data_IF_020579980171
#
_entry.id   IF_020579980171
#
_cell.length_a   1.000
_cell.length_b   1.000
_cell.length_c   1.000
_cell.angle_alpha   90.00
_cell.angle_beta   90.00
_cell.angle_gamma   90.00
#
_symmetry.space_group_name_H-M   'P 1'
#
loop_
_entity.id
_entity.type
_entity.pdbx_description
1 polymer ?
#
# COMPACT_ATOMS: atom_id res chain seq x y z
N UNK A 1 -13.45 16.97 5.95
CA UNK A 1 -12.18 17.05 6.00
C UNK A 1 -11.83 16.10 6.87
N UNK A 2 -10.55 15.70 6.37
CA UNK A 2 -10.45 14.66 6.72
C UNK A 2 -8.41 14.48 7.30
N UNK A 3 -8.50 14.42 8.65
CA UNK A 3 -6.52 15.04 9.30
C UNK A 3 -5.89 13.72 8.50
N UNK A 4 -4.85 14.24 8.85
CA UNK A 4 -3.54 13.07 8.06
C UNK A 4 -2.63 13.39 9.41
N UNK A 5 -2.22 12.06 9.83
CA UNK A 5 -1.27 11.64 10.85
C UNK A 5 -0.25 12.35 10.86
N UNK A 6 0.63 13.27 9.57
CA UNK A 6 1.82 13.41 9.61
C UNK A 6 1.60 14.99 9.11
N UNK A 7 2.33 16.08 9.24
CA UNK A 7 2.35 16.96 8.75
C UNK A 7 3.93 16.68 8.39
N UNK A 8 4.29 16.93 7.18
CA UNK A 8 5.54 17.39 6.60
C UNK A 8 6.34 18.67 6.79
N UNK A 9 7.02 18.74 7.44
CA UNK A 9 8.07 20.00 7.88
C UNK A 9 7.95 21.10 6.99
N UNK A 10 8.00 20.88 5.79
CA UNK A 10 7.35 22.47 4.64
C UNK A 10 6.21 21.73 3.77
N UNK A 11 5.03 22.24 4.61
CA UNK A 11 3.46 21.92 4.17
C UNK A 11 3.34 22.37 2.77
N UNK A 12 3.91 23.41 2.53
CA UNK A 12 3.66 24.29 1.41
C UNK A 12 4.83 24.25 0.08
N UNK A 13 5.75 24.14 0.35
CA UNK A 13 6.61 24.45 -0.80
C UNK A 13 7.52 23.20 -1.56
N UNK A 14 7.49 22.12 -0.75
CA UNK A 14 8.21 21.29 -0.87
C UNK A 14 7.48 19.81 -0.99
N UNK A 15 6.49 19.77 -0.36
CA UNK A 15 5.99 18.18 -0.41
C UNK A 15 4.78 18.13 -1.05
N UNK A 16 4.00 16.72 -1.40
CA UNK A 16 2.75 16.83 -2.18
C UNK A 16 2.18 15.34 -1.44
N UNK A 17 0.41 15.77 -1.07
CA UNK A 17 0.08 14.72 0.00
C UNK A 17 -0.91 14.28 -1.44
N UNK A 18 -1.20 12.94 -0.97
CA UNK A 18 -2.17 11.98 -1.36
C UNK A 18 -2.95 10.99 -0.55
N UNK A 19 -3.97 10.75 -0.86
CA UNK A 19 -5.31 10.10 0.26
C UNK A 19 -5.92 9.17 -0.24
N UNK A 20 -6.23 8.11 -0.31
CA UNK A 20 -7.03 6.69 -0.98
C UNK A 20 -7.82 6.29 0.36
N UNK A 21 -9.49 6.81 0.28
CA UNK A 21 -10.15 6.07 1.64
C UNK A 21 -11.18 4.71 0.92
N UNK A 22 -11.48 3.76 2.53
CA UNK A 22 -12.33 3.33 1.79
C UNK A 22 -11.96 2.45 0.51
N UNK A 23 -10.60 1.33 0.67
CA UNK A 23 -10.00 1.08 -0.53
C UNK A 23 -10.47 -0.71 -0.82
N UNK A 24 -11.09 -1.21 -1.39
CA UNK A 24 -11.06 -2.48 -1.30
C UNK A 24 -10.40 -3.58 -1.75
N UNK A 25 -9.00 -3.60 -1.07
CA UNK A 25 -7.98 -3.87 -1.09
C UNK A 25 -7.48 -4.84 0.84
N UNK A 26 -6.93 -5.81 0.62
CA UNK A 26 -6.58 -6.72 2.26
C UNK A 26 -5.62 -5.61 2.77
N UNK A 27 -6.04 -5.42 4.51
CA UNK A 27 -5.49 -4.15 4.96
C UNK A 27 -4.04 -4.60 5.22
N UNK A 28 -3.48 -5.95 5.50
CA UNK A 28 -2.30 -6.93 6.02
C UNK A 28 -1.82 -6.67 4.69
N UNK A 29 -1.96 -6.70 3.25
CA UNK A 29 -1.47 -6.93 2.13
C UNK A 29 -0.95 -5.75 1.90
N UNK A 30 -1.69 -4.57 2.19
CA UNK A 30 -1.75 -3.26 1.39
C UNK A 30 -0.39 -2.52 2.16
N UNK A 31 -0.27 -3.19 3.95
CA UNK A 31 0.20 -2.34 4.71
C UNK A 31 2.02 -3.11 4.42
N UNK A 32 2.14 -4.09 4.37
CA UNK A 32 3.60 -4.95 3.79
C UNK A 32 4.42 -4.32 2.47
N UNK A 33 3.15 -3.98 1.58
CA UNK A 33 3.42 -3.34 -0.11
C UNK A 33 3.73 -1.96 0.35
N UNK A 34 3.00 -0.98 1.51
CA UNK A 34 3.45 -0.04 1.85
C UNK A 34 4.76 0.67 2.19
N UNK A 35 5.28 -0.18 3.36
CA UNK A 35 6.71 -0.79 3.85
C UNK A 35 7.11 -0.81 2.59
N UNK A 36 7.39 -1.70 1.91
CA UNK A 36 8.36 -1.85 0.79
C UNK A 36 8.67 -0.37 0.06
N UNK A 37 7.47 0.13 -0.21
CA UNK A 37 7.56 1.34 -1.17
C UNK A 37 8.23 2.23 -0.36
N UNK A 38 8.46 2.38 1.32
CA UNK A 38 8.45 3.44 1.58
C UNK A 38 10.09 4.01 1.70
N UNK A 39 10.23 5.32 1.50
CA UNK A 39 12.03 5.72 1.19
C UNK A 39 12.21 5.62 -0.86
N UNK A 40 11.79 5.10 -1.45
CA UNK A 40 12.18 4.89 -2.54
C UNK A 40 11.65 6.46 -3.52
N UNK A 41 11.85 6.46 -4.71
CA UNK A 41 11.59 7.25 -5.52
C UNK A 41 10.47 7.23 -6.00
N UNK A 42 9.54 7.92 -6.40
CA UNK A 42 7.98 8.13 -7.17
C UNK A 42 8.24 7.19 -8.76
N UNK A 43 8.73 7.39 -8.98
CA UNK A 43 9.30 6.49 -10.75
C UNK A 43 9.74 5.00 -10.24
N UNK A 44 10.25 5.17 -9.28
CA UNK A 44 11.11 3.79 -8.55
C UNK A 44 10.00 2.75 -8.60
N UNK A 45 9.38 3.02 -7.28
CA UNK A 45 7.73 2.58 -6.44
C UNK A 45 7.22 2.03 -7.45
N UNK A 46 6.64 3.44 -8.77
CA UNK A 46 6.22 3.27 -9.79
C UNK A 46 6.05 1.04 -10.68
N UNK A 47 7.32 1.47 -11.18
CA UNK A 47 8.19 0.20 -11.71
C UNK A 47 7.58 -0.53 -11.11
N UNK A 48 8.26 -0.57 -9.72
CA UNK A 48 8.30 -1.44 -8.45
C UNK A 48 6.73 -2.87 -8.20
N UNK A 49 6.42 -2.26 -8.31
CA UNK A 49 4.27 -2.12 -8.09
C UNK A 49 4.01 -2.66 -9.30
N UNK A 50 4.53 -2.27 -10.77
CA UNK A 50 4.42 -2.67 -12.09
C UNK A 50 4.73 -4.23 -12.08
N UNK A 51 6.30 -4.24 -11.58
CA UNK A 51 6.73 -5.55 -11.83
C UNK A 51 6.40 -6.59 -11.04
N UNK A 52 5.46 -6.19 -9.51
CA UNK A 52 4.90 -7.03 -8.61
C UNK A 52 3.75 -7.64 -9.41
N UNK A 53 2.90 -6.80 -10.07
CA UNK A 53 1.92 -7.12 -10.57
C UNK A 53 2.08 -8.12 -11.69
N UNK A 54 3.15 -8.48 -12.74
CA UNK A 54 4.24 -9.14 -13.31
C UNK A 54 4.40 -10.45 -12.52
N UNK A 55 4.68 -10.84 -11.14
CA UNK A 55 4.93 -11.56 -10.10
C UNK A 55 6.17 -11.87 -10.45
N UNK A 56 7.11 -10.34 -10.80
CA UNK A 56 8.70 -10.94 -10.82
C UNK A 56 9.07 -10.66 -9.88
N UNK A 57 9.31 -9.64 -9.11
CA UNK A 57 10.01 -9.41 -7.38
C UNK A 57 8.32 -9.36 -6.87
N UNK A 58 8.51 -9.76 -5.50
CA UNK A 58 7.66 -10.21 -4.65
C UNK A 58 7.75 -9.49 -3.52
N UNK A 59 6.71 -9.03 -2.98
CA UNK A 59 6.57 -8.16 -1.40
C UNK A 59 6.86 -8.72 -0.59
N UNK A 60 8.23 -8.27 0.41
CA UNK A 60 8.56 -9.06 1.55
C UNK A 60 7.45 -8.96 2.69
N UNK A 61 7.22 -9.93 3.80
CA UNK A 61 6.18 -9.53 5.05
C UNK A 61 7.07 -9.82 6.07
N UNK A 62 6.82 -8.58 6.55
CA UNK A 62 7.47 -8.33 8.04
C UNK A 62 6.54 -8.94 9.44
N UNK A 63 5.31 -8.09 9.43
CA UNK A 63 4.70 -8.14 10.51
C UNK A 63 3.73 -8.96 10.32
N UNK A 64 3.03 -9.22 9.14
CA UNK A 64 1.99 -10.47 8.96
C UNK A 64 2.56 -11.36 8.51
N UNK A 65 3.37 -12.27 9.20
CA UNK A 65 4.42 -13.53 8.29
C UNK A 65 3.51 -14.52 8.93
N UNK A 66 2.75 -15.02 9.60
CA UNK A 66 1.74 -16.14 9.58
C UNK A 66 0.93 -16.95 8.85
N UNK A 67 1.36 -16.49 7.57
CA UNK A 67 1.29 -17.87 6.05
C UNK A 67 1.54 -17.08 5.19
N UNK A 68 2.26 -16.04 4.55
CA UNK A 68 3.51 -16.16 3.14
C UNK A 68 4.53 -17.25 3.67
N UNK A 69 4.68 -18.11 2.90
CA UNK A 69 5.61 -18.91 2.26
C UNK A 69 6.67 -18.60 2.57
N UNK A 70 8.40 -19.11 2.49
CA UNK A 70 9.50 -19.39 2.38
C UNK A 70 9.75 -18.88 0.53
N UNK A 71 10.64 -17.45 0.19
CA UNK A 71 11.01 -17.47 -1.39
C UNK A 71 12.23 -16.99 -1.34
N UNK A 72 13.32 -17.95 -2.12
CA UNK A 72 14.26 -16.92 -2.72
C UNK A 72 14.29 -15.84 -2.73
N UNK A 73 13.48 -14.90 -3.74
CA UNK A 73 13.63 -13.95 -4.27
C UNK A 73 12.80 -12.85 -3.15
N UNK A 74 12.74 -13.20 -1.88
CA UNK A 74 12.99 -12.10 -0.61
C UNK A 74 14.12 -12.43 0.46
N UNK A 75 15.39 -12.44 -0.50
CA UNK A 75 16.65 -12.35 0.05
C UNK A 75 17.25 -11.05 -0.11
N UNK A 76 16.38 -10.33 -1.21
CA UNK A 76 16.79 -8.92 -1.90
C UNK A 76 16.32 -7.97 -0.68
N UNK A 77 15.39 -8.43 0.58
CA UNK A 77 15.23 -7.78 1.48
C UNK A 77 15.80 -8.41 2.75
N UNK A 78 17.13 -9.07 2.79
CA UNK A 78 17.48 -10.10 3.74
C UNK A 78 15.92 -10.38 4.43
N UNK A 79 15.16 -10.95 4.18
CA UNK A 79 13.91 -11.59 4.92
C UNK A 79 13.75 -12.73 4.05
N UNK A 80 13.26 -13.91 4.63
CA UNK A 80 13.21 -15.08 4.73
C UNK A 80 11.51 -15.47 3.39
N UNK A 81 10.13 -14.57 4.18
CA UNK A 81 8.76 -14.46 3.53
C UNK A 81 8.85 -12.97 2.40
N UNK A 82 8.30 -14.16 1.30
CA UNK A 82 7.37 -13.10 0.50
C UNK A 82 6.24 -13.67 -0.62
N UNK A 83 5.26 -12.82 -0.66
CA UNK A 83 4.25 -13.39 -1.30
C UNK A 83 4.10 -12.76 -2.88
N UNK A 84 3.69 -13.20 -3.70
CA UNK A 84 3.28 -12.25 -5.01
C UNK A 84 1.49 -11.68 -4.77
N UNK A 85 1.83 -10.59 -5.04
CA UNK A 85 0.22 -10.04 -4.63
C UNK A 85 -0.12 -9.14 -6.07
N UNK A 86 -1.72 -9.81 -6.39
CA UNK A 86 -2.12 -9.58 -7.07
C UNK A 86 -3.06 -8.14 -6.93
N UNK A 87 -3.29 -8.74 -6.06
CA UNK A 87 -4.78 -7.57 -5.15
C UNK A 87 -4.49 -6.51 -3.97
N UNK A 88 -3.49 -6.01 -3.83
CA UNK A 88 -2.79 -4.73 -2.83
C UNK A 88 -2.23 -3.92 -3.84
N UNK A 89 -1.68 -4.63 -5.20
CA UNK A 89 -0.90 -3.81 -6.25
C UNK A 89 -1.54 -3.02 -6.73
N UNK A 90 -3.05 -2.65 -7.30
CA UNK A 90 -3.76 -2.14 -8.08
C UNK A 90 -4.07 -1.06 -7.30
N UNK A 91 -3.97 -0.76 -6.40
CA UNK A 91 -4.46 1.19 -5.57
C UNK A 91 -3.44 1.75 -5.51
N UNK A 92 -1.95 1.02 -4.90
CA UNK A 92 -1.30 1.76 -4.24
C UNK A 92 -0.60 2.71 -5.91
N UNK A 93 -0.56 2.28 -7.45
CA UNK A 93 0.14 3.06 -7.89
C UNK A 93 -0.52 4.13 -8.73
N UNK A 94 -2.25 3.51 -8.04
CA UNK A 94 -3.21 5.17 -8.24
C UNK A 94 -2.86 5.99 -7.11
N UNK A 95 -2.73 5.95 -5.88
CA UNK A 95 -2.41 7.03 -4.99
C UNK A 95 -0.67 7.53 -5.26
N UNK A 96 -0.10 6.66 -5.85
CA UNK A 96 1.42 7.49 -6.42
C UNK A 96 1.32 8.45 -7.93
N UNK A 97 0.34 8.23 -8.66
CA UNK A 97 0.15 8.49 -9.71
C UNK A 97 -0.89 9.94 -9.27
N UNK A 98 -1.39 10.04 -8.45
CA UNK A 98 -2.18 11.28 -8.01
C UNK A 98 -1.20 12.44 -7.10
N UNK A 99 -0.05 11.77 -6.68
CA UNK A 99 0.71 12.51 -6.04
C UNK A 99 1.75 13.34 -6.87
N UNK A 100 1.95 12.18 -7.92
CA UNK A 100 2.75 13.00 -9.62
C UNK A 100 1.68 14.28 -9.84
N UNK A 101 0.90 13.73 -9.89
CA UNK A 101 -0.39 15.44 -10.51
C UNK A 101 0.00 16.17 -9.62
N UNK A 102 0.07 15.64 -8.33
CA UNK A 102 -0.03 17.18 -7.45
C UNK A 102 0.98 18.01 -7.13
N UNK A 103 2.75 17.06 -7.22
CA UNK A 103 3.34 17.52 -7.95
C UNK A 103 3.42 18.96 -8.93
N UNK A 104 2.68 17.99 -10.16
CA UNK A 104 2.70 18.84 -11.34
C UNK A 104 2.23 20.14 -11.01
N UNK A 105 1.30 19.96 -10.31
CA UNK A 105 0.00 21.17 -9.66
C UNK A 105 1.00 22.74 -9.39
N UNK A 106 1.63 21.72 -7.87
CA UNK A 106 3.00 22.97 -7.19
C UNK A 106 3.87 23.26 -8.45
N UNK A 107 4.19 22.74 -9.24
CA UNK A 107 5.30 23.17 -9.93
C UNK A 107 6.92 22.42 -9.27
N UNK A 108 6.72 21.39 -8.71
CA UNK A 108 7.63 20.24 -8.14
C UNK A 108 8.00 19.68 -9.40
N UNK A 109 9.32 18.95 -9.42
CA UNK A 109 10.18 18.09 -10.54
C UNK A 109 9.67 16.64 -9.60
N UNK A 110 8.93 16.13 -10.65
CA UNK A 110 8.21 14.49 -10.26
C UNK A 110 9.26 13.43 -9.95
N UNK A 111 10.25 13.68 -10.69
CA UNK A 111 11.86 12.68 -10.81
C UNK A 111 12.12 13.04 -9.22
N UNK A 112 12.25 13.82 -8.66
CA UNK A 112 12.97 14.12 -7.32
C UNK A 112 12.50 13.73 -6.09
N UNK A 113 11.15 13.50 -6.30
CA UNK A 113 10.59 13.22 -5.68
C UNK A 113 10.45 11.92 -4.83
N UNK A 114 10.70 11.64 -3.38
CA UNK A 114 10.41 10.62 -2.86
C UNK A 114 9.59 10.57 -2.01
N UNK A 115 9.42 9.01 -1.84
CA UNK A 115 7.92 8.73 -0.95
C UNK A 115 8.45 8.35 0.81
N UNK A 116 8.56 9.74 1.16
CA UNK A 116 9.30 9.78 2.96
C UNK A 116 8.85 9.08 3.52
N UNK A 117 6.84 9.27 3.63
CA UNK A 117 5.97 8.50 4.56
C UNK A 117 4.73 7.99 3.91
N UNK A 118 4.52 6.50 4.49
CA UNK A 118 3.27 6.28 4.04
C UNK A 118 2.58 5.34 4.75
N UNK A 119 1.19 5.54 4.91
CA UNK A 119 0.54 4.71 6.50
C UNK A 119 -0.67 4.14 5.53
N UNK A 120 -0.69 3.27 5.94
CA UNK A 120 -2.16 2.25 5.49
C UNK A 120 -2.70 2.05 7.14
N UNK A 121 -4.23 2.67 6.94
CA UNK A 121 -5.40 2.29 8.13
C UNK A 121 -6.24 1.46 7.94
N UNK A 122 -6.86 0.72 8.87
CA UNK A 122 -7.91 0.22 8.80
C UNK A 122 -9.18 0.60 8.67
N UNK A 123 -10.10 0.24 7.15
CA UNK A 123 -11.01 0.96 7.23
C UNK A 123 -12.32 0.34 8.26
N UNK A 124 -13.37 0.77 8.06
CA UNK A 124 -14.46 -0.15 8.42
C UNK A 124 -14.64 -1.69 7.98
N UNK A 125 -14.87 -2.50 8.30
CA UNK A 125 -15.33 -4.15 8.09
C UNK A 125 -16.51 -4.17 7.44
N UNK A 126 -16.89 -4.33 6.18
CA UNK A 126 -17.74 -4.84 5.19
C UNK A 126 -18.23 -6.48 5.70
N UNK A 127 -19.78 -6.53 6.33
CA UNK A 127 -20.09 -8.33 6.34
C UNK A 127 -20.44 -8.79 5.40
N UNK A 128 -20.31 -9.96 5.29
CA UNK A 128 -21.29 -10.95 4.01
C UNK A 128 -21.54 -12.11 5.38
N UNK A 129 -22.34 -12.87 4.56
CA UNK A 129 -22.57 -14.00 5.47
C UNK A 129 -22.52 -15.17 4.78
N UNK A 130 -21.81 -16.14 5.33
CA UNK A 130 -21.50 -17.47 4.53
C UNK A 130 -22.34 -18.55 5.73
N UNK A 131 -22.99 -19.64 5.18
CA UNK A 131 -23.51 -20.99 5.48
C UNK A 131 -22.72 -21.97 5.31
N UNK A 132 -22.41 -22.66 6.77
CA UNK A 132 -21.07 -23.64 6.98
C UNK A 132 -22.63 -24.89 7.13
N UNK A 133 -21.96 -25.90 7.86
CA UNK A 133 -22.81 -26.94 8.06
C UNK A 133 -24.30 -26.65 8.00
N UNK A 134 -25.24 -27.34 8.51
CA UNK A 134 -26.73 -26.94 8.17
C UNK A 134 -27.00 -26.05 9.37
N UNK A 135 -27.66 -25.13 9.45
CA UNK A 135 -27.60 -24.62 10.65
C UNK A 135 -26.84 -23.46 11.22
N UNK A 136 -25.59 -23.55 10.63
CA UNK A 136 -24.46 -22.20 10.90
C UNK A 136 -24.33 -21.69 9.89
N UNK A 137 -24.49 -20.17 10.54
CA UNK A 137 -23.99 -19.10 10.54
C UNK A 137 -23.06 -18.60 10.43
N UNK A 138 -21.72 -18.28 9.32
CA UNK A 138 -20.59 -17.66 9.72
C UNK A 138 -20.58 -16.20 9.24
N UNK A 139 -19.77 -15.64 9.98
CA UNK A 139 -19.47 -14.01 9.45
C UNK A 139 -18.41 -14.12 8.44
N UNK A 140 -18.57 -13.61 7.11
CA UNK A 140 -17.48 -13.68 6.06
C UNK A 140 -17.38 -11.71 6.12
N UNK A 141 -16.23 -11.34 6.43
CA UNK A 141 -15.85 -10.16 6.77
C UNK A 141 -14.87 -9.74 5.94
N UNK A 142 -14.70 -8.56 4.63
CA UNK A 142 -13.83 -8.29 4.26
C UNK A 142 -13.46 -6.96 4.83
N UNK A 143 -11.94 -6.64 5.30
CA UNK A 143 -10.85 -5.90 5.81
C UNK A 143 -10.51 -5.09 5.06
N UNK A 144 -11.11 -3.86 4.15
CA UNK A 144 -10.77 -2.97 3.16
C UNK A 144 -9.90 -1.72 4.26
N UNK A 145 -8.91 -0.75 3.56
CA UNK A 145 -7.98 0.09 4.76
C UNK A 145 -7.95 1.23 4.12
N UNK A 146 -7.67 2.47 3.94
CA UNK A 146 -7.47 3.48 3.86
C UNK A 146 -5.65 3.82 3.83
N UNK A 147 -5.47 4.34 3.35
CA UNK A 147 -4.21 4.81 2.84
C UNK A 147 -3.53 6.27 2.57
N UNK A 148 -2.48 6.92 3.29
CA UNK A 148 -2.27 7.72 3.06
C UNK A 148 -0.69 8.08 2.98
N UNK A 149 -0.44 9.26 1.88
CA UNK A 149 0.73 9.68 1.67
C UNK A 149 1.39 11.07 1.76
N UNK A 150 2.13 11.31 2.75
CA UNK A 150 2.53 12.91 2.57
C UNK A 150 4.17 12.21 2.20
N UNK A 151 4.09 12.38 0.91
CA UNK A 151 5.04 12.62 -0.19
C UNK A 151 5.68 14.03 -0.16
#
# INVERSE_FOLDING_TARGET
MVYQSLDPENPGSKSCKSRGSNLHAHFKNSHETAQAIKGMHIREATRYLKDVTLQKPRVPFHCYSGGPGRCVRAKQWDWAQAWGLKSSAGFLPRVLKNVERNAELKGLEADSLVTEHIQVHKAPKMQRRTYGAPSQMNPCMSSPCHADDPS
#
